data_IF_337780752231
#
_entry.id   IF_337780752231
#
_cell.length_a   1.000
_cell.length_b   1.000
_cell.length_c   1.000
_cell.angle_alpha   90.00
_cell.angle_beta   90.00
_cell.angle_gamma   90.00
#
_symmetry.space_group_name_H-M   'P 1'
#
loop_
_entity.id
_entity.type
_entity.pdbx_description
1 polymer ?
#
# COMPACT_ATOMS: atom_id res chain seq x y z
N UNK A 1 -43.85 55.96 7.98
CA UNK A 1 -44.10 54.78 9.16
C UNK A 1 -43.86 53.61 8.51
N UNK A 2 -43.13 52.71 8.95
CA UNK A 2 -42.60 50.98 8.37
C UNK A 2 -42.57 50.86 7.02
N UNK A 3 -40.91 50.20 6.65
CA UNK A 3 -40.48 49.13 5.90
C UNK A 3 -38.68 50.31 5.26
N UNK A 4 -37.66 50.07 6.13
CA UNK A 4 -36.32 49.94 6.17
C UNK A 4 -35.64 49.43 7.09
N UNK A 5 -35.69 49.19 8.17
CA UNK A 5 -35.19 48.32 9.53
C UNK A 5 -34.86 47.48 9.42
N UNK A 6 -34.90 46.66 8.45
CA UNK A 6 -34.98 45.05 8.52
C UNK A 6 -33.72 44.28 7.28
N UNK A 7 -32.96 45.20 6.22
CA UNK A 7 -32.19 44.75 5.63
C UNK A 7 -30.68 44.70 6.35
N UNK A 8 -30.25 45.33 7.26
CA UNK A 8 -29.18 45.58 7.91
C UNK A 8 -28.50 44.64 8.78
N UNK A 9 -29.38 43.95 9.34
CA UNK A 9 -29.46 43.01 10.13
C UNK A 9 -28.81 42.02 10.33
N UNK A 10 -29.32 41.37 8.75
CA UNK A 10 -28.94 40.15 8.32
C UNK A 10 -27.62 39.82 7.14
N UNK A 11 -26.85 41.24 7.04
CA UNK A 11 -25.53 40.82 6.35
C UNK A 11 -24.10 40.52 7.53
N UNK A 12 -24.46 40.69 8.64
CA UNK A 12 -23.11 41.22 9.79
C UNK A 12 -22.98 39.42 10.86
N UNK A 13 -23.97 38.91 10.60
CA UNK A 13 -23.64 37.30 11.14
C UNK A 13 -23.08 35.99 10.82
N UNK A 14 -22.29 36.61 9.34
CA UNK A 14 -21.55 35.25 8.79
C UNK A 14 -20.10 35.51 8.46
N UNK A 15 -19.01 36.42 9.41
CA UNK A 15 -17.58 36.06 9.06
C UNK A 15 -17.57 35.83 10.47
N UNK A 16 -17.80 34.54 11.43
CA UNK A 16 -17.17 34.00 12.44
C UNK A 16 -16.52 33.27 11.36
N UNK A 17 -15.19 33.37 10.45
CA UNK A 17 -14.09 32.44 10.12
C UNK A 17 -13.69 32.01 11.50
N UNK A 18 -13.97 31.04 12.42
CA UNK A 18 -12.74 30.31 12.81
C UNK A 18 -11.99 29.74 12.37
N UNK A 19 -10.75 31.15 12.45
CA UNK A 19 -9.49 30.20 11.57
C UNK A 19 -9.53 28.90 12.67
N UNK A 20 -9.92 27.96 11.88
CA UNK A 20 -9.35 26.46 12.71
C UNK A 20 -7.81 26.76 12.36
N UNK A 21 -6.90 26.42 13.52
CA UNK A 21 -5.59 26.18 13.76
C UNK A 21 -5.77 24.94 13.43
N UNK A 22 -4.38 24.52 12.39
CA UNK A 22 -4.23 23.03 12.68
C UNK A 22 -3.93 22.61 13.39
N UNK A 23 -3.98 21.16 13.66
CA UNK A 23 -4.14 20.34 15.03
C UNK A 23 -3.02 20.70 15.63
N UNK A 24 -2.81 20.64 16.73
CA UNK A 24 -2.09 21.00 17.74
C UNK A 24 -1.18 20.08 18.47
N UNK A 25 0.19 19.86 18.01
CA UNK A 25 1.13 18.44 17.85
C UNK A 25 2.12 19.17 18.57
N UNK A 26 2.87 18.22 20.09
CA UNK A 26 3.89 18.51 20.97
C UNK A 26 4.60 17.73 20.95
N UNK A 27 5.57 17.17 20.12
CA UNK A 27 6.79 16.29 19.86
C UNK A 27 7.02 15.99 20.91
N UNK A 28 6.95 16.53 21.90
CA UNK A 28 7.49 16.06 23.78
C UNK A 28 6.48 15.14 24.53
N UNK A 29 5.70 14.93 24.26
CA UNK A 29 4.68 14.48 24.52
C UNK A 29 4.08 13.35 23.61
N UNK A 30 4.61 12.17 23.91
CA UNK A 30 4.26 10.97 23.48
C UNK A 30 2.58 10.66 23.78
N UNK A 31 2.06 10.63 24.70
CA UNK A 31 0.33 10.80 24.43
C UNK A 31 -0.01 11.78 23.72
N UNK A 32 0.15 13.33 23.35
CA UNK A 32 -0.28 13.82 22.35
C UNK A 32 0.14 13.56 21.01
N UNK A 33 1.26 13.32 20.82
CA UNK A 33 1.34 12.24 19.26
C UNK A 33 0.55 11.30 19.14
N UNK A 34 0.24 10.51 20.11
CA UNK A 34 -0.90 9.51 20.18
C UNK A 34 -2.09 9.77 20.03
N UNK A 35 -2.86 11.06 20.98
CA UNK A 35 -3.93 11.35 19.92
C UNK A 35 -4.26 12.13 19.03
N UNK A 36 -3.14 12.94 18.54
CA UNK A 36 -2.88 12.94 16.98
C UNK A 36 -3.08 12.26 16.11
N UNK A 37 -2.52 11.54 16.18
CA UNK A 37 -2.60 10.11 15.42
C UNK A 37 -4.01 9.69 14.89
N UNK A 38 -4.42 9.28 16.39
CA UNK A 38 -6.08 8.84 16.62
C UNK A 38 -7.04 9.68 15.92
N UNK A 39 -6.29 11.33 15.95
CA UNK A 39 -7.76 11.62 15.27
C UNK A 39 -7.35 12.05 13.68
N UNK A 40 -6.25 12.00 13.08
CA UNK A 40 -6.12 11.94 11.90
C UNK A 40 -6.47 10.30 11.11
N UNK A 41 -6.37 8.98 12.05
CA UNK A 41 -6.83 7.61 11.50
C UNK A 41 -8.13 7.81 11.51
N UNK A 42 -8.75 8.40 12.81
CA UNK A 42 -10.20 8.44 12.15
C UNK A 42 -11.34 8.78 11.34
N UNK A 43 -10.41 10.37 11.02
CA UNK A 43 -10.28 10.91 9.74
C UNK A 43 -10.60 10.41 7.98
N UNK A 44 -9.25 9.44 7.96
CA UNK A 44 -8.59 8.30 6.91
C UNK A 44 -9.59 7.50 7.15
N UNK A 45 -10.12 7.01 8.35
CA UNK A 45 -11.08 5.41 8.09
C UNK A 45 -12.23 6.33 7.83
N UNK A 46 -12.51 7.06 7.47
CA UNK A 46 -14.13 7.79 7.15
C UNK A 46 -13.86 7.58 5.34
N UNK A 47 -12.75 7.35 4.63
CA UNK A 47 -13.13 7.43 3.05
C UNK A 47 -12.97 5.80 2.97
N UNK A 48 -13.11 4.82 3.83
CA UNK A 48 -12.98 3.24 3.29
C UNK A 48 -14.67 3.14 4.33
N UNK A 49 -15.00 3.38 5.55
CA UNK A 49 -16.13 3.10 5.99
C UNK A 49 -17.06 4.15 6.35
N UNK A 50 -18.23 4.46 5.98
CA UNK A 50 -19.32 5.64 6.42
C UNK A 50 -19.58 5.44 8.03
N UNK A 51 -19.76 4.10 8.22
CA UNK A 51 -19.94 3.95 9.50
C UNK A 51 -19.47 2.96 10.45
N UNK A 52 -19.04 2.65 11.37
CA UNK A 52 -18.50 0.98 11.77
C UNK A 52 -18.89 0.29 11.33
N UNK A 53 -18.44 -0.81 10.52
CA UNK A 53 -18.62 -2.32 9.79
C UNK A 53 -19.33 -1.99 8.44
N UNK A 54 -19.52 -0.61 8.10
CA UNK A 54 -20.50 -0.20 6.42
C UNK A 54 -18.99 0.08 5.47
N UNK A 55 -18.36 -0.71 4.97
CA UNK A 55 -17.18 -0.44 4.12
C UNK A 55 -18.17 0.13 2.70
N UNK A 56 -17.60 1.81 2.14
CA UNK A 56 -18.56 1.78 1.21
C UNK A 56 -18.29 1.26 0.06
N UNK A 57 -17.03 0.91 -0.56
CA UNK A 57 -16.67 -0.43 -1.61
C UNK A 57 -18.13 -1.45 -1.51
N UNK A 58 -18.40 -1.86 -0.20
CA UNK A 58 -18.67 -3.31 0.08
C UNK A 58 -18.01 -4.42 -0.04
N UNK A 59 -16.76 -4.06 -0.42
CA UNK A 59 -15.38 -5.19 -0.35
C UNK A 59 -14.43 -4.91 0.50
N UNK A 60 -14.15 -5.68 1.58
CA UNK A 60 -12.90 -5.12 2.04
C UNK A 60 -11.60 -5.30 1.58
N UNK A 61 -10.82 -4.41 2.56
CA UNK A 61 -10.02 -3.36 1.87
C UNK A 61 -9.57 -3.32 0.18
N UNK A 62 -10.94 -2.89 -0.20
CA UNK A 62 -11.25 -1.65 -1.41
C UNK A 62 -11.55 -0.74 -0.91
N UNK A 63 -10.79 0.10 -1.49
CA UNK A 63 -11.25 1.80 -0.98
C UNK A 63 -11.67 1.93 -2.71
N UNK A 64 -12.81 3.35 -2.22
CA UNK A 64 -13.78 3.74 -3.40
C UNK A 64 -13.08 4.23 -5.01
N UNK A 65 -13.44 3.77 -5.55
CA UNK A 65 -12.84 3.73 -6.91
C UNK A 65 -12.48 2.83 -8.29
N UNK A 66 -11.64 2.65 -8.63
CA UNK A 66 -10.34 3.72 -9.02
C UNK A 66 -10.93 4.92 -10.47
N UNK A 67 -10.15 5.82 -9.95
CA UNK A 67 -10.78 6.84 -11.04
C UNK A 67 -10.26 6.06 -12.78
N UNK A 68 -10.77 6.89 -13.14
CA UNK A 68 -10.84 7.01 -14.88
C UNK A 68 -9.11 6.71 -15.06
N UNK A 69 -7.98 7.92 -14.74
CA UNK A 69 -6.89 7.76 -14.88
C UNK A 69 -6.49 8.44 -13.52
N UNK A 70 -4.92 8.52 -12.93
CA UNK A 70 -4.13 8.98 -12.25
C UNK A 70 -4.40 10.58 -11.87
N UNK A 71 -4.72 11.83 -12.64
CA UNK A 71 -4.65 12.89 -12.49
C UNK A 71 -5.89 13.39 -11.96
N UNK A 72 -7.23 12.70 -12.01
CA UNK A 72 -8.82 12.52 -11.05
C UNK A 72 -7.88 12.03 -10.11
N UNK A 73 -8.21 13.11 -9.45
CA UNK A 73 -8.04 12.97 -7.77
C UNK A 73 -9.21 13.13 -6.86
N UNK A 74 -9.81 13.27 -7.18
CA UNK A 74 -11.67 13.37 -6.33
C UNK A 74 -12.28 12.39 -6.94
N UNK A 75 -12.08 11.10 -7.68
CA UNK A 75 -13.34 9.79 -8.08
C UNK A 75 -12.40 8.65 -7.67
N UNK A 76 -12.20 8.41 -6.60
CA UNK A 76 -11.32 7.26 -5.59
C UNK A 76 -10.28 6.88 -6.00
N UNK A 77 -9.88 5.57 -5.70
CA UNK A 77 -8.34 5.61 -5.43
C UNK A 77 -8.02 4.40 -5.98
N UNK A 78 -6.88 3.92 -6.57
CA UNK A 78 -6.50 2.23 -7.32
C UNK A 78 -6.11 1.27 -5.98
N UNK A 79 -6.05 0.54 -6.50
CA UNK A 79 -6.43 -1.04 -5.15
C UNK A 79 -5.31 -0.94 -4.51
N UNK A 80 -4.03 -0.56 -4.92
CA UNK A 80 -2.49 -0.74 -4.37
C UNK A 80 -2.56 0.11 -2.90
N UNK A 81 -3.61 1.54 -3.13
CA UNK A 81 -3.57 2.47 -1.98
C UNK A 81 -4.36 2.30 -0.90
N UNK A 82 -5.20 1.10 -1.05
CA UNK A 82 -6.08 0.53 0.07
C UNK A 82 -5.01 -0.05 0.50
N UNK A 83 -4.18 -1.43 -0.28
CA UNK A 83 -2.93 -2.08 0.49
C UNK A 83 -1.98 -1.43 1.52
N UNK A 84 -1.52 0.23 1.24
CA UNK A 84 -0.70 0.69 1.93
C UNK A 84 -1.32 1.52 2.82
N UNK A 85 -3.18 2.33 2.80
CA UNK A 85 -3.64 2.26 3.80
C UNK A 85 -3.49 1.48 5.06
N UNK A 86 -3.84 -0.05 4.93
CA UNK A 86 -3.97 -0.46 5.76
C UNK A 86 -2.49 -1.00 6.50
N UNK A 87 -1.81 -1.07 5.48
CA UNK A 87 -0.07 -0.89 6.58
C UNK A 87 0.01 0.08 7.39
N UNK A 88 -0.69 1.24 7.16
CA UNK A 88 -0.53 2.31 8.04
C UNK A 88 -1.10 2.62 9.25
N UNK A 89 -2.25 1.41 9.10
CA UNK A 89 -3.02 0.89 10.11
C UNK A 89 -2.36 -0.05 11.47
N UNK A 90 -1.89 -1.10 10.93
CA UNK A 90 -0.24 -1.49 11.11
C UNK A 90 0.41 -0.81 12.16
N UNK A 91 1.11 0.36 11.64
CA UNK A 91 2.38 1.09 12.22
C UNK A 91 1.26 1.87 13.25
N UNK A 92 0.10 2.60 13.01
CA UNK A 92 -0.73 3.05 14.43
C UNK A 92 -0.92 2.00 15.38
N UNK A 93 -1.32 0.55 15.22
CA UNK A 93 -1.64 0.34 16.03
C UNK A 93 -0.31 -0.15 16.79
N UNK A 94 0.92 -0.68 16.21
CA UNK A 94 2.46 -0.83 16.57
C UNK A 94 2.51 0.63 17.42
N UNK A 95 2.72 1.50 17.32
CA UNK A 95 3.26 3.01 18.16
C UNK A 95 2.32 3.14 19.00
N UNK A 96 0.83 3.00 19.17
CA UNK A 96 0.28 3.75 19.80
C UNK A 96 -0.74 2.58 21.16
N UNK A 97 -0.07 1.21 20.73
CA UNK A 97 -1.25 0.08 20.92
C UNK A 97 -2.42 -0.25 21.32
N UNK A 98 -3.26 1.30 20.45
CA UNK A 98 -4.51 1.37 20.00
C UNK A 98 -5.08 -0.19 19.20
N UNK A 99 -6.25 -0.88 18.98
CA UNK A 99 -6.42 -2.00 18.53
C UNK A 99 -7.95 -1.81 18.10
N UNK A 100 -8.44 -0.64 17.84
CA UNK A 100 -9.67 -0.48 17.66
C UNK A 100 -9.73 -0.73 15.47
N UNK A 101 -8.84 -0.67 15.18
CA UNK A 101 -9.25 -0.88 13.50
C UNK A 101 -8.50 -1.93 13.26
N UNK A 102 -8.13 -3.05 13.78
CA UNK A 102 -7.07 -4.50 13.84
C UNK A 102 -8.04 -5.48 13.53
N UNK A 103 -9.41 -5.96 13.51
CA UNK A 103 -9.91 -6.71 12.71
C UNK A 103 -10.21 -6.28 11.66
N UNK A 104 -10.41 -5.11 11.22
CA UNK A 104 -10.87 -4.64 10.29
C UNK A 104 -9.25 -4.18 8.93
N UNK A 105 -8.50 -4.42 9.45
CA UNK A 105 -7.24 -4.66 8.93
C UNK A 105 -6.66 -5.92 8.18
N UNK A 106 -6.78 -6.53 9.26
CA UNK A 106 -6.79 -8.22 9.27
C UNK A 106 -8.16 -8.32 8.11
N UNK A 107 -9.04 -9.00 8.31
CA UNK A 107 -10.14 -8.89 7.28
C UNK A 107 -9.74 -8.13 5.89
N UNK A 108 -9.51 -6.65 5.81
CA UNK A 108 -8.78 -6.14 4.34
C UNK A 108 -7.83 -7.11 3.73
N UNK A 109 -6.66 -7.21 4.68
CA UNK A 109 -5.44 -8.18 3.84
C UNK A 109 -5.71 -9.08 4.14
N UNK A 110 -6.83 -10.28 4.13
CA UNK A 110 -6.59 -11.51 4.19
C UNK A 110 -7.76 -11.73 3.04
N UNK A 111 -9.14 -10.57 2.95
CA UNK A 111 -9.68 -10.80 1.99
C UNK A 111 -9.26 -10.11 -0.17
N UNK A 112 -7.93 -9.20 0.34
CA UNK A 112 -7.74 -9.14 -0.95
C UNK A 112 -6.35 -9.76 -1.10
N UNK A 113 -6.07 -11.24 -0.58
CA UNK A 113 -4.41 -11.52 -0.94
C UNK A 113 -5.46 -13.03 -1.80
N UNK A 114 -6.72 -12.56 -2.00
CA UNK A 114 -7.21 -13.73 -3.43
C UNK A 114 -7.62 -14.86 -3.13
N UNK A 115 -7.76 -15.78 -4.17
CA UNK A 115 -7.87 -17.46 -3.70
C UNK A 115 -7.42 -17.82 -3.50
N UNK A 116 -6.13 -17.52 -4.24
CA UNK A 116 -4.63 -18.32 -4.11
C UNK A 116 -3.88 -17.91 -3.41
N UNK A 117 -3.99 -16.85 -2.38
CA UNK A 117 -3.02 -15.91 -1.07
C UNK A 117 -2.36 -15.60 -1.73
N UNK A 118 -1.94 -14.76 -2.99
CA UNK A 118 -0.99 -14.24 -3.44
C UNK A 118 -1.25 -12.86 -3.65
N UNK A 119 -2.07 -12.20 -3.63
CA UNK A 119 -2.69 -10.82 -3.44
C UNK A 119 -2.43 -10.24 -5.37
N UNK A 120 -3.15 -11.56 -6.45
CA UNK A 120 -3.66 -11.36 -7.50
C UNK A 120 -5.00 -11.65 -7.63
N UNK A 121 -5.44 -10.95 -7.08
CA UNK A 121 -7.32 -11.19 -6.71
C UNK A 121 -7.91 -10.56 -8.77
N UNK A 122 -8.55 -11.76 -8.89
CA UNK A 122 -8.78 -12.07 -10.25
C UNK A 122 -9.41 -10.36 -10.96
N UNK A 123 -10.33 -9.70 -9.58
CA UNK A 123 -11.17 -8.26 -10.60
C UNK A 123 -10.40 -7.38 -10.18
N UNK A 124 -8.89 -7.51 -10.21
CA UNK A 124 -7.48 -6.25 -10.31
C UNK A 124 -7.27 -6.41 -11.40
N UNK A 125 -7.30 -7.52 -12.09
CA UNK A 125 -6.41 -7.96 -12.89
C UNK A 125 -5.95 -6.77 -14.15
N UNK A 126 -7.18 -5.79 -15.01
CA UNK A 126 -7.39 -4.97 -15.37
C UNK A 126 -6.02 -3.64 -15.32
N UNK A 127 -5.49 -3.51 -13.91
CA UNK A 127 -4.85 -2.92 -13.54
C UNK A 127 -3.51 -3.15 -12.53
N UNK A 128 -3.69 -4.31 -12.26
CA UNK A 128 -2.29 -5.10 -11.76
C UNK A 128 -0.58 -4.69 -12.46
N UNK A 129 -0.05 -3.88 -11.46
CA UNK A 129 1.33 -3.76 -11.40
C UNK A 129 1.75 -4.86 -10.63
N UNK A 130 3.29 -4.97 -10.81
CA UNK A 130 4.13 -5.80 -9.70
C UNK A 130 4.59 -5.13 -8.39
N UNK A 131 4.14 -3.74 -8.39
CA UNK A 131 4.45 -2.63 -7.45
C UNK A 131 2.82 -2.63 -6.58
N UNK A 132 1.64 -2.89 -7.11
CA UNK A 132 0.45 -2.62 -6.55
C UNK A 132 0.66 -3.93 -5.62
N UNK A 133 0.90 -5.63 -6.27
CA UNK A 133 0.82 -6.40 -5.73
C UNK A 133 2.09 -6.22 -4.06
N UNK A 134 3.05 -5.90 -4.75
CA UNK A 134 4.06 -5.82 -3.66
C UNK A 134 3.30 -4.76 -2.57
N UNK A 135 2.47 -3.67 -2.53
CA UNK A 135 2.65 -3.00 -1.50
C UNK A 135 1.20 -3.64 -1.04
N UNK A 136 0.95 -4.52 -0.90
CA UNK A 136 0.28 -5.15 -0.41
C UNK A 136 0.82 -6.42 0.52
N UNK A 137 1.90 -7.22 -0.10
CA UNK A 137 2.90 -8.02 0.51
C UNK A 137 3.98 -7.34 1.73
N UNK A 138 4.22 -5.84 1.49
CA UNK A 138 5.25 -5.17 2.31
C UNK A 138 4.02 -4.79 3.44
N UNK A 139 2.84 -4.49 3.54
CA UNK A 139 2.22 -4.54 4.54
C UNK A 139 1.39 -5.96 5.15
N UNK A 140 1.54 -6.78 4.60
CA UNK A 140 1.45 -8.07 5.50
C UNK A 140 2.98 -8.46 6.01
N UNK A 141 4.21 -8.33 5.57
CA UNK A 141 5.26 -8.14 5.68
C UNK A 141 6.13 -7.39 6.79
N UNK A 142 5.19 -6.23 6.50
CA UNK A 142 4.82 -5.26 8.79
C UNK A 142 4.26 -5.73 9.59
N UNK A 143 3.16 -6.49 9.24
CA UNK A 143 2.30 -7.27 10.16
C UNK A 143 3.04 -7.84 10.54
N UNK A 144 3.83 -9.16 9.85
CA UNK A 144 4.72 -10.39 10.92
C UNK A 144 5.73 -9.49 11.56
N UNK A 145 6.26 -8.55 10.80
CA UNK A 145 7.50 -7.94 12.07
C UNK A 145 7.42 -7.34 12.62
N UNK A 146 6.23 -6.42 13.15
CA UNK A 146 5.49 -5.43 13.78
C UNK A 146 4.92 -6.44 14.93
N UNK A 147 4.41 -8.05 14.92
CA UNK A 147 3.84 -8.43 15.77
C UNK A 147 2.28 -8.56 15.47
N UNK A 148 1.67 -8.18 14.69
CA UNK A 148 0.75 -7.76 14.53
C UNK A 148 0.06 -9.02 14.68
N UNK A 149 -1.67 -9.17 15.09
CA UNK A 149 -2.17 -10.43 15.65
C UNK A 149 -2.50 -11.41 14.78
N UNK A 150 -1.96 -11.95 14.30
CA UNK A 150 -2.05 -13.66 13.62
C UNK A 150 -3.70 -13.66 13.00
N UNK A 151 -3.63 -13.95 11.68
CA UNK A 151 -5.21 -14.56 11.06
C UNK A 151 -5.33 -15.71 11.67
N UNK A 152 -6.38 -16.02 11.89
CA UNK A 152 -7.35 -17.20 12.38
C UNK A 152 -6.70 -18.87 11.66
N UNK A 153 -6.40 -19.96 12.81
CA UNK A 153 -5.81 -20.57 12.11
C UNK A 153 -6.41 -21.53 10.64
N UNK A 154 -5.97 -22.06 9.66
CA UNK A 154 -6.50 -22.07 8.39
C UNK A 154 -6.16 -21.19 7.30
N UNK A 155 -6.51 -19.94 7.87
CA UNK A 155 -5.79 -18.93 7.05
C UNK A 155 -4.59 -18.51 6.61
N UNK A 156 -4.09 -18.14 5.79
CA UNK A 156 -2.95 -17.52 5.07
C UNK A 156 -2.05 -16.70 6.18
N UNK A 157 -1.14 -16.80 6.69
CA UNK A 157 0.12 -16.35 7.55
C UNK A 157 0.12 -15.21 7.16
N UNK A 158 0.35 -14.03 7.59
CA UNK A 158 1.39 -12.52 7.08
C UNK A 158 2.77 -12.92 5.94
N UNK A 159 3.75 -13.72 7.06
CA UNK A 159 4.52 -14.61 6.40
C UNK A 159 4.75 -15.43 5.13
N UNK A 160 3.67 -15.70 5.11
CA UNK A 160 3.30 -16.69 3.57
C UNK A 160 2.82 -16.38 2.85
N UNK A 161 2.01 -14.89 2.99
CA UNK A 161 1.60 -13.62 1.93
C UNK A 161 2.37 -13.14 1.29
N UNK A 162 3.39 -13.11 1.84
CA UNK A 162 4.82 -12.31 1.23
C UNK A 162 5.70 -13.24 0.88
N UNK A 163 6.09 -14.70 1.02
CA UNK A 163 6.59 -15.62 -0.16
C UNK A 163 5.98 -15.93 -0.80
N UNK A 164 4.46 -15.95 -0.91
CA UNK A 164 3.60 -16.18 -2.12
C UNK A 164 3.82 -14.69 -3.56
N UNK A 165 4.30 -13.59 -3.38
CA UNK A 165 4.43 -12.54 -3.69
C UNK A 165 5.47 -12.82 -4.29
N UNK A 166 6.47 -12.82 -3.36
CA UNK A 166 8.05 -13.12 -3.97
C UNK A 166 8.41 -14.17 -4.60
N UNK A 167 7.27 -15.17 -4.76
CA UNK A 167 7.59 -16.24 -5.37
C UNK A 167 7.00 -16.31 -6.58
N UNK A 168 6.24 -15.47 -7.05
CA UNK A 168 5.67 -15.07 -8.26
C UNK A 168 6.22 -14.15 -8.82
N UNK A 169 7.23 -12.86 -8.14
CA UNK A 169 7.49 -12.21 -8.98
C UNK A 169 8.90 -12.46 -9.30
N UNK A 170 9.78 -13.41 -8.48
CA UNK A 170 10.87 -13.58 -8.80
C UNK A 170 11.43 -14.33 -10.68
N UNK A 171 9.94 -15.04 -11.10
CA UNK A 171 10.23 -15.51 -11.87
C UNK A 171 9.95 -14.67 -12.39
N UNK A 172 9.08 -14.01 -13.27
CA UNK A 172 8.75 -12.85 -13.68
C UNK A 172 9.68 -11.89 -14.24
N UNK A 173 11.22 -12.15 -13.78
CA UNK A 173 12.18 -11.47 -14.18
C UNK A 173 13.10 -11.70 -15.77
N UNK A 174 12.83 -10.96 -16.93
CA UNK A 174 13.18 -11.01 -17.99
C UNK A 174 14.53 -11.10 -18.19
N UNK A 175 15.79 -11.27 -19.52
CA UNK A 175 16.45 -11.28 -20.02
C UNK A 175 16.44 -9.41 -20.47
N UNK A 176 15.71 -8.86 -20.31
CA UNK A 176 15.58 -7.45 -21.51
C UNK A 176 16.02 -6.58 -20.49
N UNK A 177 16.62 -5.49 -21.76
CA UNK A 177 17.18 -4.80 -20.09
C UNK A 177 18.87 -5.06 -19.09
N UNK A 178 18.84 -6.70 -19.42
CA UNK A 178 20.33 -6.89 -18.35
C UNK A 178 19.25 -8.01 -17.35
N UNK A 179 18.12 -7.70 -16.93
CA UNK A 179 17.24 -8.22 -16.03
C UNK A 179 16.42 -7.44 -15.70
N UNK A 180 16.06 -7.30 -14.16
CA UNK A 180 14.66 -6.47 -13.65
C UNK A 180 13.21 -6.54 -13.98
N UNK A 181 12.65 -6.25 -12.98
CA UNK A 181 10.74 -6.65 -13.25
C UNK A 181 10.16 -5.40 -14.05
N UNK A 182 9.27 -6.15 -14.56
CA UNK A 182 8.52 -5.39 -15.59
C UNK A 182 7.37 -4.44 -14.50
N UNK A 183 6.75 -3.04 -14.50
CA UNK A 183 5.91 -2.82 -14.19
C UNK A 183 4.74 -3.24 -13.94
N UNK A 184 3.68 -3.96 -14.86
CA UNK A 184 2.42 -4.47 -15.02
C UNK A 184 3.03 -6.00 -14.92
N UNK A 185 1.75 -6.66 -14.07
CA UNK A 185 2.30 -7.78 -13.73
C UNK A 185 1.71 -9.10 -15.25
N UNK A 186 1.29 -8.25 -16.30
CA UNK A 186 0.85 -9.28 -17.43
C UNK A 186 0.93 -8.28 -18.51
N UNK A 187 1.28 -9.31 -19.38
CA UNK A 187 1.80 -8.81 -20.89
C UNK A 187 0.95 -8.01 -21.59
N UNK A 188 -0.23 -8.18 -21.50
CA UNK A 188 -1.35 -7.42 -22.61
C UNK A 188 -1.91 -6.20 -21.67
N UNK A 189 -1.61 -5.99 -20.44
CA UNK A 189 -1.13 -4.49 -19.71
C UNK A 189 -0.60 -3.04 -19.94
N UNK A 190 -1.52 -2.23 -20.01
CA UNK A 190 -0.67 -0.66 -20.62
C UNK A 190 0.81 -1.00 -19.78
N UNK A 191 1.82 -0.49 -20.27
CA UNK A 191 3.18 -0.30 -19.52
C UNK A 191 3.77 -1.40 -19.27
N UNK A 192 3.56 -2.47 -19.69
CA UNK A 192 4.14 -4.09 -19.71
C UNK A 192 5.50 -3.74 -20.21
N UNK A 193 5.71 -2.80 -21.33
CA UNK A 193 6.94 -2.33 -22.15
C UNK A 193 7.69 -1.19 -20.95
N UNK A 194 7.55 -0.97 -19.88
CA UNK A 194 8.22 -0.32 -18.83
C UNK A 194 8.62 -0.92 -17.73
N UNK A 195 10.02 -0.91 -17.26
CA UNK A 195 10.91 -1.58 -16.36
C UNK A 195 10.85 -0.01 -14.95
N UNK A 196 10.45 0.18 -14.13
CA UNK A 196 10.24 1.12 -13.62
C UNK A 196 10.84 0.72 -11.61
N UNK A 197 11.95 1.37 -11.03
CA UNK A 197 12.39 2.01 -10.00
C UNK A 197 11.39 1.17 -8.93
N UNK A 198 9.84 1.39 -8.63
CA UNK A 198 8.86 0.70 -7.99
C UNK A 198 8.70 -0.17 -8.03
N UNK A 199 8.27 -1.35 -8.65
CA UNK A 199 8.39 -2.37 -8.96
C UNK A 199 9.33 -3.45 -8.23
N UNK A 200 10.88 -2.72 -8.79
CA UNK A 200 12.05 -3.23 -8.67
C UNK A 200 12.45 -2.85 -6.89
N UNK A 201 11.85 -2.18 -6.50
CA UNK A 201 12.03 -1.26 -5.21
C UNK A 201 11.23 -2.39 -4.31
N UNK A 202 10.11 -2.63 -4.72
CA UNK A 202 9.17 -3.30 -3.74
C UNK A 202 9.85 -5.13 -3.89
N UNK A 203 10.15 -5.61 -4.57
CA UNK A 203 10.89 -7.02 -5.25
C UNK A 203 11.98 -6.68 -4.38
N UNK A 204 13.14 -5.96 -4.57
CA UNK A 204 14.11 -5.96 -3.35
C UNK A 204 14.18 -5.68 -2.04
N UNK A 205 12.91 -4.62 -1.69
CA UNK A 205 12.52 -4.61 -0.02
C UNK A 205 11.94 -5.82 0.43
N UNK A 206 10.90 -6.37 -0.04
CA UNK A 206 10.59 -7.35 0.22
C UNK A 206 11.53 -8.76 1.02
N UNK A 207 12.74 -8.83 -0.92
CA UNK A 207 13.38 -9.84 -0.55
C UNK A 207 14.78 -9.74 0.43
N UNK A 208 14.95 -7.93 0.42
CA UNK A 208 15.78 -7.86 2.19
C UNK A 208 15.13 -8.31 3.23
N UNK A 209 13.76 -7.79 3.45
CA UNK A 209 13.19 -7.96 4.47
C UNK A 209 12.51 -9.56 5.24
N UNK A 210 12.98 -10.19 4.07
CA UNK A 210 12.50 -11.84 4.07
C UNK A 210 13.81 -12.60 4.50
N UNK A 211 15.28 -11.99 3.97
CA UNK A 211 16.03 -12.14 4.53
C UNK A 211 16.64 -12.28 6.30
N UNK A 212 16.10 -11.25 6.13
CA UNK A 212 16.28 -10.35 7.96
C UNK A 212 15.53 -11.37 8.72
N UNK A 213 14.08 -11.18 8.26
CA UNK A 213 13.41 -11.79 9.24
C UNK A 213 13.68 -13.50 9.39
N UNK A 214 13.60 -14.09 7.87
CA UNK A 214 13.75 -15.82 7.91
C UNK A 214 15.48 -16.08 8.20
N UNK A 215 16.39 -15.33 8.05
CA UNK A 215 17.41 -15.91 8.20
C UNK A 215 17.80 -16.66 7.11
N UNK A 216 17.29 -16.60 6.04
CA UNK A 216 17.31 -17.37 4.38
C UNK A 216 18.09 -16.21 3.81
N UNK A 217 20.01 -16.59 3.46
CA UNK A 217 20.38 -16.09 2.35
C UNK A 217 19.73 -16.04 1.08
N UNK A 218 18.99 -16.69 0.60
CA UNK A 218 18.88 -16.57 -0.94
C UNK A 218 17.73 -15.83 -1.07
N UNK A 219 17.44 -14.94 -0.40
CA UNK A 219 16.27 -13.79 -0.18
C UNK A 219 17.43 -12.85 -0.35
N UNK A 220 18.69 -12.51 0.77
CA UNK A 220 19.57 -11.47 0.25
C UNK A 220 20.59 -11.71 -0.76
N UNK A 221 20.09 -12.97 -1.71
CA UNK A 221 21.22 -13.23 -3.18
C UNK A 221 20.40 -12.33 -4.13
N UNK A 222 18.78 -12.59 -3.80
CA UNK A 222 18.22 -12.16 -4.36
C UNK A 222 17.98 -9.83 -4.45
N UNK A 223 18.03 -9.93 -3.39
CA UNK A 223 18.18 -8.33 -2.61
C UNK A 223 19.17 -7.90 -3.63
N UNK A 224 20.22 -7.99 -3.72
CA UNK A 224 21.77 -7.72 -4.15
C UNK A 224 21.63 -7.75 -5.50
N UNK A 225 21.17 -8.61 -5.91
CA UNK A 225 21.02 -8.72 -7.75
C UNK A 225 20.24 -8.02 -8.03
N UNK A 226 18.69 -7.27 -7.33
CA UNK A 226 18.09 -6.47 -7.60
C UNK A 226 18.58 -4.89 -7.62
N UNK A 227 19.59 -4.81 -6.58
CA UNK A 227 20.54 -3.38 -6.27
C UNK A 227 21.75 -3.28 -7.64
N UNK A 228 22.37 -4.39 -8.03
CA UNK A 228 23.37 -4.35 -8.55
C UNK A 228 22.37 -4.39 -10.41
N UNK A 229 21.55 -4.92 -10.16
CA UNK A 229 20.86 -4.62 -11.76
C UNK A 229 19.83 -2.78 -11.92
N UNK A 230 19.37 -2.41 -10.75
CA UNK A 230 19.38 -1.01 -10.71
C UNK A 230 20.16 -0.09 -10.65
N UNK A 231 21.78 -0.70 -9.96
CA UNK A 231 22.64 0.31 -10.24
C UNK A 231 23.38 0.33 -11.80
N UNK A 232 23.44 -0.57 -12.45
CA UNK A 232 23.51 -1.04 -13.90
C UNK A 232 22.86 -0.73 -14.90
N UNK A 233 21.63 -0.44 -14.81
CA UNK A 233 20.89 0.13 -15.57
C UNK A 233 20.81 1.36 -15.84
N UNK A 234 21.32 2.34 -14.32
CA UNK A 234 21.45 3.50 -14.08
C UNK A 234 20.16 4.36 -13.41
N UNK A 235 18.84 3.37 -13.49
CA UNK A 235 17.91 4.07 -12.42
C UNK A 235 18.12 4.28 -10.89
N UNK A 236 19.53 3.66 -10.30
CA UNK A 236 20.14 4.33 -9.53
C UNK A 236 21.87 4.76 -9.87
N UNK A 237 21.85 5.89 -10.17
CA UNK A 237 23.07 6.84 -10.36
C UNK A 237 24.23 6.34 -9.50
N UNK A 238 25.24 6.79 -9.32
CA UNK A 238 26.62 6.58 -8.70
C UNK A 238 26.58 8.15 -7.68
N UNK A 239 25.66 9.21 -7.69
CA UNK A 239 25.08 9.67 -6.36
C UNK A 239 24.03 8.98 -5.58
N UNK A 240 23.81 7.80 -6.15
CA UNK A 240 22.17 7.54 -5.80
C UNK A 240 20.96 8.28 -5.73
N UNK A 241 20.80 9.03 -6.93
CA UNK A 241 19.67 9.54 -7.11
C UNK A 241 18.69 8.00 -7.81
N UNK A 242 17.17 8.17 -7.87
CA UNK A 242 16.76 7.20 -7.54
C UNK A 242 15.71 7.60 -8.63
N UNK A 243 15.81 7.55 -9.96
CA UNK A 243 15.02 7.57 -11.20
C UNK A 243 13.50 6.58 -11.28
N UNK A 244 12.83 7.14 -12.28
CA UNK A 244 11.33 6.56 -12.00
C UNK A 244 11.58 5.41 -13.28
N UNK A 245 12.35 5.08 -14.26
CA UNK A 245 12.68 3.66 -15.07
C UNK A 245 12.42 4.09 -16.81
N UNK A 246 12.49 3.09 -17.27
CA UNK A 246 12.46 3.88 -18.95
C UNK A 246 11.75 2.38 -19.39
N UNK A 247 11.85 2.62 -20.96
CA UNK A 247 10.60 1.99 -21.49
C UNK A 247 11.71 0.53 -22.31
N UNK A 248 11.64 -0.38 -22.44
CA UNK A 248 12.30 -1.40 -23.09
C UNK A 248 12.50 -1.25 -24.21
N UNK A 249 11.88 -0.88 -25.07
CA UNK A 249 12.53 -0.67 -26.73
C UNK A 249 13.20 -0.16 -27.00
N UNK A 250 14.21 0.63 -26.30
CA UNK A 250 15.79 1.10 -26.24
C UNK A 250 16.90 0.64 -25.44
N UNK A 251 16.47 -1.06 -24.72
CA UNK A 251 16.76 -1.36 -23.73
C UNK A 251 17.05 -0.65 -22.42
N UNK A 252 16.11 0.27 -22.17
CA UNK A 252 15.92 0.95 -20.84
C UNK A 252 16.90 2.31 -21.15
N UNK A 253 17.67 2.37 -22.08
CA UNK A 253 18.52 3.11 -21.88
C UNK A 253 18.28 5.53 -21.75
N UNK A 254 17.02 5.46 -22.62
CA UNK A 254 16.31 6.47 -21.87
C UNK A 254 16.14 6.33 -20.72
N UNK A 255 16.34 7.05 -19.74
CA UNK A 255 15.37 7.02 -18.33
C UNK A 255 14.71 8.26 -18.42
N UNK A 256 13.84 7.95 -17.82
CA UNK A 256 12.60 8.91 -17.53
C UNK A 256 13.37 9.41 -15.53
N UNK A 257 14.00 10.04 -15.80
CA UNK A 257 14.70 10.97 -14.66
C UNK A 257 13.47 11.86 -13.69
N UNK A 258 12.37 11.85 -13.38
CA UNK A 258 11.29 12.01 -12.17
C UNK A 258 11.88 11.18 -10.99
N UNK A 259 12.10 12.12 -10.03
CA UNK A 259 12.43 11.72 -8.72
C UNK A 259 11.00 11.48 -7.52
N UNK A 260 10.81 10.51 -7.59
CA UNK A 260 9.82 10.25 -6.62
C UNK A 260 10.30 9.89 -5.10
N UNK A 261 9.20 10.39 -4.09
CA UNK A 261 10.54 10.01 -2.91
C UNK A 261 10.04 8.84 -2.22
N UNK A 262 9.09 7.89 -2.67
CA UNK A 262 9.00 6.55 -2.30
C UNK A 262 9.59 5.76 -2.83
N UNK A 263 10.43 5.87 -3.93
CA UNK A 263 11.33 5.15 -4.83
C UNK A 263 12.71 5.09 -3.88
N UNK A 264 13.20 6.67 -3.16
CA UNK A 264 14.23 6.53 -2.67
C UNK A 264 13.92 5.95 -1.07
N UNK A 265 12.97 5.99 -0.90
CA UNK A 265 12.48 5.91 0.74
C UNK A 265 12.76 4.04 0.86
N UNK A 266 11.89 3.24 -0.26
CA UNK A 266 11.72 1.72 -0.42
C UNK A 266 13.35 1.23 -0.79
N UNK A 267 14.23 2.01 -1.46
CA UNK A 267 15.82 1.12 -1.29
C UNK A 267 16.33 1.76 -0.25
N UNK A 268 16.08 3.03 0.29
CA UNK A 268 17.02 3.22 1.74
C UNK A 268 16.21 2.34 2.78
N UNK A 269 14.77 1.69 2.56
CA UNK A 269 14.34 0.46 3.99
C UNK A 269 15.06 -0.76 3.06
N UNK A 270 15.13 -0.98 2.43
CA UNK A 270 15.86 -2.19 1.94
C UNK A 270 16.90 -2.37 2.09
N UNK A 271 17.98 -1.44 1.87
CA UNK A 271 19.08 -1.20 2.31
C UNK A 271 19.56 -1.11 3.54
N UNK A 272 18.88 -0.38 4.71
CA UNK A 272 19.04 -0.81 6.35
C UNK A 272 18.55 -2.10 6.59
N UNK A 273 17.70 -3.08 6.24
CA UNK A 273 17.57 -4.06 6.43
C UNK A 273 18.58 -5.40 5.91
N UNK A 274 19.24 -4.82 4.56
CA UNK A 274 20.51 -5.90 4.36
C UNK A 274 21.90 -5.24 5.12
N UNK A 275 21.41 -4.04 5.43
CA UNK A 275 22.83 -3.99 6.63
C UNK A 275 22.70 -4.46 8.07
N UNK A 276 21.08 -4.46 8.04
CA UNK A 276 21.31 -5.24 9.57
C UNK A 276 21.33 -6.96 9.56
N UNK A 277 21.45 -7.29 8.65
CA UNK A 277 21.14 -8.94 8.28
C UNK A 277 22.71 -9.33 7.67
N UNK A 278 23.92 -8.40 6.57
CA UNK A 278 24.85 -8.82 6.01
C UNK A 278 26.01 -8.53 7.55
N UNK A 279 25.44 -7.05 7.86
CA UNK A 279 26.41 -6.66 8.51
C UNK A 279 27.57 -5.67 7.71
N UNK A 280 27.26 -5.42 6.20
CA UNK A 280 28.50 -5.35 5.86
C UNK A 280 29.09 -3.72 5.31
N UNK A 281 30.47 -3.24 5.10
CA UNK A 281 30.50 -1.83 4.96
C UNK A 281 29.70 -1.54 3.48
N UNK A 282 29.86 -2.32 2.47
CA UNK A 282 28.70 -1.93 1.42
C UNK A 282 27.71 -1.49 1.41
N UNK A 283 26.79 -2.24 2.34
CA UNK A 283 25.29 -2.03 3.13
C UNK A 283 24.96 -0.43 3.37
N UNK A 284 26.41 -0.51 4.57
CA UNK A 284 26.21 0.76 5.54
C UNK A 284 26.34 1.94 4.35
N UNK A 285 27.18 1.96 3.30
CA UNK A 285 27.77 3.05 2.08
C UNK A 285 26.66 2.97 1.68
N UNK A 286 26.20 2.12 1.10
CA UNK A 286 24.83 2.51 0.03
C UNK A 286 23.87 2.96 0.98
N UNK A 287 23.36 3.11 2.16
CA UNK A 287 22.27 3.84 2.90
C UNK A 287 23.15 4.54 3.00
N UNK A 288 23.61 4.86 3.77
CA UNK A 288 24.49 6.56 4.36
C UNK A 288 24.27 6.96 2.59
N UNK A 289 24.87 6.96 1.80
CA UNK A 289 24.71 7.84 0.52
C UNK A 289 23.64 8.05 0.39
N UNK A 290 22.66 7.02 0.25
CA UNK A 290 21.03 7.07 -0.57
C UNK A 290 20.13 8.10 0.54
N UNK A 291 20.81 8.03 1.30
CA UNK A 291 19.85 8.68 2.69
C UNK A 291 20.22 10.10 2.89
N UNK A 292 21.65 10.45 2.52
CA UNK A 292 22.01 12.09 2.03
C UNK A 292 21.73 12.49 1.35
N UNK A 293 21.45 11.56 -0.37
CA UNK A 293 20.79 12.67 -1.66
C UNK A 293 19.69 12.18 -1.40
N UNK A 294 18.40 11.51 -0.86
CA UNK A 294 17.24 11.18 -0.10
C UNK A 294 17.08 12.79 0.17
N UNK A 295 17.98 13.03 1.89
CA UNK A 295 17.74 14.22 2.14
C UNK A 295 17.86 15.64 1.12
N UNK A 296 18.60 15.71 0.69
CA UNK A 296 19.06 16.78 -0.25
C UNK A 296 18.15 16.59 -1.67
N UNK A 297 17.13 15.84 -1.78
CA UNK A 297 16.01 15.92 -2.66
C UNK A 297 14.86 16.38 -1.93
N UNK A 298 14.43 15.63 -1.18
CA UNK A 298 13.23 15.24 -0.71
C UNK A 298 12.96 16.18 0.45
N UNK A 299 13.83 16.78 1.23
CA UNK A 299 13.80 17.90 2.66
C UNK A 299 14.34 19.03 2.26
N UNK A 300 14.10 19.42 0.80
CA UNK A 300 14.07 21.40 1.46
C UNK A 300 13.44 22.20 2.88
N UNK A 301 14.54 22.37 3.20
CA UNK A 301 14.26 23.42 4.08
C UNK A 301 13.96 22.46 5.47
N UNK A 302 14.28 21.15 5.41
CA UNK A 302 14.11 19.87 6.60
C UNK A 302 12.52 19.39 6.47
N UNK A 303 11.71 19.90 5.27
CA UNK A 303 10.46 19.37 5.24
C UNK A 303 10.45 18.55 4.03
N UNK A 304 9.92 17.29 4.32
CA UNK A 304 9.09 16.24 3.46
C UNK A 304 8.63 16.77 2.11
N UNK A 305 9.09 16.88 0.61
CA UNK A 305 8.55 17.36 -0.45
C UNK A 305 8.56 16.31 -1.38
N UNK A 306 7.56 16.40 -2.43
CA UNK A 306 7.34 15.54 -3.71
C UNK A 306 7.68 17.05 -4.70
N UNK A 307 9.33 16.88 -4.95
CA UNK A 307 9.89 17.27 -6.00
C UNK A 307 9.60 17.55 -7.40
N UNK A 308 8.12 16.14 -7.80
CA UNK A 308 8.06 15.77 -8.98
C UNK A 308 6.47 16.32 -9.55
N UNK A 309 5.86 16.96 -8.44
CA UNK A 309 4.44 17.27 -8.90
C UNK A 309 4.24 18.82 -7.22
N UNK A 310 4.44 18.44 -6.19
CA UNK A 310 4.08 19.65 -4.93
C UNK A 310 4.37 21.19 -5.63
N UNK A 311 5.38 21.81 -6.17
CA UNK A 311 5.17 23.10 -7.29
C UNK A 311 4.37 23.14 -7.34
N UNK A 312 3.26 22.48 -8.27
CA UNK A 312 1.71 22.76 -8.27
C UNK A 312 1.28 21.29 -8.21
N UNK A 313 0.50 21.26 -7.01
CA UNK A 313 -0.49 20.44 -6.83
C UNK A 313 -1.53 20.01 -7.54
N UNK A 314 -1.82 20.27 -8.76
CA UNK A 314 -2.05 20.21 -10.12
C UNK A 314 -1.69 19.15 -10.63
N UNK A 315 -0.54 18.82 -10.70
CA UNK A 315 0.37 17.93 -11.87
C UNK A 315 0.61 16.60 -10.60
N UNK A 316 -0.09 16.26 -9.22
CA UNK A 316 0.24 15.57 -8.49
C UNK A 316 -1.18 14.38 -8.75
N UNK A 317 -0.74 13.45 -9.32
CA UNK A 317 -1.84 12.59 -9.27
C UNK A 317 -1.76 12.11 -7.71
N UNK A 318 -3.21 11.30 -7.66
CA UNK A 318 -3.89 10.86 -6.76
C UNK A 318 -2.96 9.86 -6.01
N UNK A 319 -2.30 9.23 -6.54
CA UNK A 319 -1.44 7.99 -6.15
C UNK A 319 -0.14 9.13 -5.36
N UNK A 320 0.67 10.04 -5.99
CA UNK A 320 1.88 11.05 -5.76
C UNK A 320 1.30 11.79 -4.20
N UNK A 321 -0.25 11.90 -4.06
CA UNK A 321 -0.46 12.50 -2.92
C UNK A 321 -0.25 11.81 -1.40
N UNK A 322 0.31 10.14 -1.81
CA UNK A 322 0.72 9.28 -0.74
C UNK A 322 2.17 9.11 -0.19
N UNK A 323 3.17 9.64 -1.31
CA UNK A 323 4.28 9.23 -1.74
C UNK A 323 4.91 9.79 -0.44
N UNK A 324 4.90 10.70 -0.12
CA UNK A 324 5.25 11.01 1.38
C UNK A 324 5.18 10.42 2.51
N UNK A 325 4.20 9.16 2.49
CA UNK A 325 3.62 8.66 3.44
C UNK A 325 4.67 7.50 3.61
N UNK A 326 5.14 7.21 2.37
CA UNK A 326 6.33 5.78 2.55
C UNK A 326 7.56 6.51 2.63
N UNK A 327 7.89 7.59 2.34
CA UNK A 327 9.31 7.95 2.69
C UNK A 327 9.50 8.40 3.88
N UNK A 328 8.77 8.80 4.46
CA UNK A 328 8.89 8.94 6.56
C UNK A 328 8.46 7.74 6.95
N UNK A 329 7.82 6.82 7.01
CA UNK A 329 7.61 5.54 7.52
C UNK A 329 8.83 5.10 7.38
N UNK A 330 8.83 4.71 6.02
CA UNK A 330 10.15 3.96 5.95
C UNK A 330 11.90 4.50 6.41
N UNK A 331 12.09 5.83 6.44
CA UNK A 331 13.05 6.20 7.02
C UNK A 331 12.88 6.18 8.55
N UNK A 332 12.05 6.17 9.41
CA UNK A 332 11.21 5.72 10.82
C UNK A 332 11.77 4.73 10.91
N UNK A 333 11.53 3.55 10.37
CA UNK A 333 11.68 2.08 10.11
C UNK A 333 12.52 1.77 10.49
N UNK A 334 13.77 2.39 9.30
CA UNK A 334 15.27 1.92 9.14
C UNK A 334 16.21 2.11 10.33
N UNK A 335 15.81 3.37 10.96
CA UNK A 335 16.56 4.07 12.46
C UNK A 335 16.81 2.13 13.22
N UNK A 336 15.59 1.57 13.25
CA UNK A 336 15.99 0.16 13.75
C UNK A 336 16.95 -0.62 13.89
N UNK A 337 16.94 -0.09 12.55
CA UNK A 337 17.88 -1.69 11.85
C UNK A 337 19.23 -1.21 11.52
N UNK A 338 19.28 -0.06 11.61
CA UNK A 338 20.65 0.81 11.24
C UNK A 338 20.87 2.14 12.20
N UNK A 339 21.12 1.74 13.41
CA UNK A 339 21.01 3.47 14.47
C UNK A 339 21.49 4.30 13.93
N UNK A 340 22.89 4.47 13.28
CA UNK A 340 23.79 5.25 12.73
C UNK A 340 23.34 6.48 11.96
N UNK A 341 22.15 6.00 11.51
CA UNK A 341 21.18 7.10 10.57
C UNK A 341 20.27 8.25 11.30
N UNK A 342 20.10 7.71 13.03
CA UNK A 342 18.58 8.21 13.28
C UNK A 342 19.17 9.49 14.01
N UNK A 343 20.39 9.88 14.01
CA UNK A 343 20.63 11.52 14.17
C UNK A 343 20.55 12.29 12.95
N UNK A 344 20.43 11.59 11.83
CA UNK A 344 20.28 12.73 10.43
C UNK A 344 18.21 12.52 10.24
N UNK A 345 17.59 11.09 10.76
CA UNK A 345 16.63 11.16 10.30
C UNK A 345 15.55 11.93 11.23
N UNK A 346 15.48 11.59 12.49
CA UNK A 346 14.90 11.90 13.16
C UNK A 346 14.57 13.43 13.62
N UNK A 347 15.42 14.31 13.63
CA UNK A 347 15.34 15.76 13.00
C UNK A 347 14.70 16.16 11.98
N UNK A 348 14.28 15.50 10.60
CA UNK A 348 13.89 15.82 10.07
C UNK A 348 12.22 15.08 9.89
N UNK A 349 12.24 14.23 10.46
CA UNK A 349 10.92 13.70 10.87
C UNK A 349 9.97 14.78 11.81
N UNK A 350 10.86 15.20 12.98
CA UNK A 350 10.47 15.95 13.51
C UNK A 350 9.56 17.48 12.75
N UNK A 351 10.57 17.72 12.65
CA UNK A 351 10.27 18.91 11.33
C UNK A 351 8.82 18.95 10.29
N UNK A 352 9.26 18.08 9.93
CA UNK A 352 7.71 17.48 8.99
C UNK A 352 6.97 17.16 9.53
N UNK A 353 6.56 16.58 11.21
CA UNK A 353 5.59 16.44 11.61
C UNK A 353 5.13 17.54 11.71
N UNK A 354 5.86 18.78 12.79
CA UNK A 354 5.87 19.72 12.52
C UNK A 354 4.62 20.91 11.79
N UNK A 355 5.14 20.65 10.51
CA UNK A 355 4.84 20.87 9.47
C UNK A 355 3.62 21.07 9.11
N UNK A 356 3.49 19.14 9.04
CA UNK A 356 1.95 18.47 8.71
C UNK A 356 0.81 18.86 9.34
N UNK A 357 1.14 18.78 11.05
CA UNK A 357 -0.10 19.43 11.58
C UNK A 357 -1.00 20.53 11.00
N UNK A 358 -0.08 21.93 11.00
CA UNK A 358 -0.29 22.57 10.27
C UNK A 358 -1.01 22.71 8.88
N UNK A 359 -0.96 21.94 8.19
CA UNK A 359 -1.84 21.48 6.99
C UNK A 359 -3.10 20.78 7.49
N UNK A 360 -2.93 19.84 8.66
CA UNK A 360 -4.52 19.72 9.07
C UNK A 360 -5.77 20.79 9.96
N UNK A 361 -5.63 21.36 9.05
CA UNK A 361 -6.95 22.58 8.76
C UNK A 361 -7.78 22.60 7.98
N UNK A 362 -7.96 21.41 7.10
CA UNK A 362 -8.88 21.55 6.16
C UNK A 362 -10.43 20.83 6.26
N UNK A 363 -11.47 21.30 5.55
CA UNK A 363 -12.76 21.56 5.59
C UNK A 363 -13.23 21.28 3.76
N UNK A 364 -13.07 20.27 3.44
CA UNK A 364 -13.71 20.20 2.51
C UNK A 364 -14.87 20.16 2.31
N UNK A 365 -15.68 20.43 1.34
CA UNK A 365 -17.68 20.28 1.03
C UNK A 365 -18.22 19.01 1.32
N UNK A 366 -17.19 18.01 1.26
CA UNK A 366 -17.67 16.25 1.93
C UNK A 366 -17.42 16.04 3.37
N UNK A 367 -16.17 16.41 3.96
CA UNK A 367 -16.01 16.61 5.08
C UNK A 367 -15.59 18.00 5.72
N UNK A 368 -16.54 18.64 6.44
CA UNK A 368 -16.47 19.79 7.10
C UNK A 368 -16.37 19.93 8.18
N UNK A 369 -15.04 19.25 8.87
CA UNK A 369 -14.84 19.12 10.37
C UNK A 369 -13.34 20.05 10.77
N UNK A 370 -12.97 20.69 9.69
CA UNK A 370 -12.01 21.51 10.15
C UNK A 370 -10.32 20.86 10.11
N UNK A 371 -10.26 20.00 10.27
CA UNK A 371 -8.79 19.15 10.70
C UNK A 371 -8.45 18.36 9.22
N UNK A 372 -9.20 18.09 8.14
CA UNK A 372 -8.33 17.48 7.03
C UNK A 372 -7.10 17.21 7.06
N UNK A 373 -6.12 16.74 6.97
CA UNK A 373 -4.75 17.07 6.01
C UNK A 373 -4.85 16.91 4.14
N UNK A 374 -3.84 18.46 4.42
CA UNK A 374 -3.36 18.72 2.79
C UNK A 374 -1.81 17.76 2.86
N UNK A 375 -1.16 18.39 1.58
CA UNK A 375 0.53 17.56 1.37
C UNK A 375 1.10 18.64 1.67
N UNK A 376 0.84 19.93 1.17
CA UNK A 376 2.33 20.87 1.21
C UNK A 376 1.78 21.42 2.47
N UNK A 377 2.83 20.84 3.33
CA UNK A 377 3.31 21.24 4.72
C UNK A 377 4.61 22.77 4.15
N UNK A 378 5.04 23.15 3.41
CA UNK A 378 5.57 24.24 3.43
C UNK A 378 5.21 25.11 3.05
N UNK A 379 3.27 25.61 3.26
CA UNK A 379 2.84 26.52 3.25
C UNK A 379 2.41 26.51 4.77
N UNK A 380 2.71 25.93 5.57
CA UNK A 380 2.45 25.99 7.08
C UNK A 380 1.16 26.24 7.16
N UNK A 381 0.60 27.41 7.86
CA UNK A 381 -1.36 27.12 8.16
C UNK A 381 -1.89 27.07 7.18
N UNK A 382 -1.65 27.94 6.10
CA UNK A 382 -2.69 28.08 5.03
C UNK A 382 -3.09 26.70 4.32
N UNK A 383 -4.24 25.80 4.80
CA UNK A 383 -4.58 24.48 3.94
C UNK A 383 -4.41 24.58 2.07
N UNK A 384 -3.67 23.91 1.70
CA UNK A 384 -3.39 23.69 0.46
C UNK A 384 -4.46 23.06 -0.05
N UNK A 385 -5.40 23.47 -0.17
CA UNK A 385 -6.78 22.56 -0.64
C UNK A 385 -7.32 21.13 -1.24
N UNK A 386 -6.48 20.44 -0.90
CA UNK A 386 -6.16 18.89 -0.91
C UNK A 386 -6.40 18.66 0.12
N UNK A 387 -7.39 17.21 0.38
CA UNK A 387 -7.38 16.14 1.24
C UNK A 387 -7.67 15.08 0.55
N UNK A 388 -7.62 13.63 0.89
CA UNK A 388 -8.07 12.08 1.15
C UNK A 388 -6.76 11.35 1.41
N UNK A 389 -6.91 10.01 0.96
CA UNK A 389 -6.08 8.50 2.29
C UNK A 389 -4.98 9.33 2.06
N UNK A 390 -4.26 9.89 0.39
CA UNK A 390 -2.49 10.18 0.90
C UNK A 390 -2.30 10.77 1.84
N UNK A 391 -3.27 12.53 1.64
CA UNK A 391 -2.96 13.30 2.63
C UNK A 391 -2.92 12.64 4.21
N UNK A 392 -3.91 12.02 4.41
CA UNK A 392 -3.77 11.84 5.65
C UNK A 392 -2.90 10.49 6.01
N UNK A 393 -2.63 9.88 5.28
CA UNK A 393 -1.27 8.41 5.68
C UNK A 393 -0.35 10.05 5.52
N UNK A 394 0.08 10.44 4.71
CA UNK A 394 1.04 10.99 4.84
C UNK A 394 1.56 12.03 5.94
N UNK A 395 0.48 12.22 6.46
CA UNK A 395 0.68 13.67 7.57
C UNK A 395 0.44 12.24 9.28
N UNK A 396 0.07 11.03 8.88
CA UNK A 396 -0.29 10.42 9.68
C UNK A 396 1.30 9.76 10.01
N UNK A 397 1.88 9.14 8.89
CA UNK A 397 2.79 8.57 9.14
C UNK A 397 4.12 9.27 9.59
N UNK A 398 4.47 10.76 9.14
CA UNK A 398 5.27 12.01 9.74
C UNK A 398 4.87 11.80 11.43
N UNK A 399 3.92 11.57 11.82
CA UNK A 399 3.47 12.16 13.08
C UNK A 399 3.45 11.43 14.40
N UNK A 400 3.20 10.13 13.70
CA UNK A 400 3.27 8.70 14.34
C UNK A 400 4.77 8.21 14.54
N UNK A 401 5.55 8.34 13.70
CA UNK A 401 7.55 8.04 13.37
C UNK A 401 7.79 8.59 14.28
N UNK A 402 7.47 9.91 15.23
CA UNK A 402 8.27 10.41 16.01
C UNK A 402 8.15 9.56 17.25
N UNK A 403 7.26 8.47 17.59
CA UNK A 403 7.67 7.24 18.80
C UNK A 403 8.45 6.66 18.44
N UNK A 404 8.68 6.08 17.06
CA UNK A 404 10.01 5.17 16.87
C UNK A 404 11.15 4.83 18.25
N UNK A 405 11.30 5.92 18.55
CA UNK A 405 12.29 5.70 19.80
C UNK A 405 11.77 5.06 20.73
N UNK A 406 11.05 4.59 21.19
CA UNK A 406 9.77 4.36 21.93
C UNK A 406 9.22 2.63 21.56
N UNK A 407 8.97 2.44 20.89
CA UNK A 407 8.62 1.40 19.91
C UNK A 407 9.23 0.10 20.01
N UNK A 408 8.65 -0.87 20.06
CA UNK A 408 9.84 -2.41 20.01
C UNK A 408 10.20 -2.26 18.81
N UNK A 409 11.16 -3.23 18.94
CA UNK A 409 12.36 -3.59 17.66
C UNK A 409 11.31 -4.53 16.79
N UNK A 410 11.55 -4.41 15.44
CA UNK A 410 10.75 -5.67 14.45
C UNK A 410 11.78 -6.89 14.88
N UNK A 411 10.07 -7.54 15.16
CA UNK A 411 10.51 -9.29 15.09
C UNK A 411 11.19 -10.25 13.88
N UNK A 412 11.91 -11.12 13.97
CA UNK A 412 12.32 -12.07 13.48
C UNK A 412 11.87 -13.50 13.53
N UNK A 413 12.15 -14.67 12.87
CA UNK A 413 12.11 -15.84 13.37
C UNK A 413 12.77 -16.51 14.47
N UNK A 414 13.78 -15.49 14.88
CA UNK A 414 14.73 -15.78 16.06
C UNK A 414 14.28 -15.03 16.86
N UNK A 415 13.67 -13.85 17.29
CA UNK A 415 13.20 -13.12 18.56
C UNK A 415 11.50 -13.06 18.79
N UNK A 416 10.94 -13.76 18.11
CA UNK A 416 9.91 -14.26 18.85
C UNK A 416 8.57 -14.09 17.36
N UNK A 417 8.63 -13.78 16.45
CA UNK A 417 7.81 -13.57 15.53
C UNK A 417 7.01 -14.54 15.20
N UNK A 418 5.78 -14.83 15.30
CA UNK A 418 4.70 -15.34 15.14
C UNK A 418 3.93 -15.80 14.01
N UNK A 419 3.99 -15.02 13.16
CA UNK A 419 3.34 -15.68 11.72
C UNK A 419 4.06 -16.59 11.23
N UNK A 420 3.07 -17.75 10.93
CA UNK A 420 4.15 -19.04 10.11
C UNK A 420 4.81 -18.22 8.49
N UNK A 421 5.36 -19.27 7.95
CA UNK A 421 5.95 -18.88 6.81
C UNK A 421 5.34 -20.00 5.73
N UNK A 422 5.31 -20.31 4.51
CA UNK A 422 4.95 -21.02 3.87
C UNK A 422 6.19 -21.11 2.47
N UNK A 423 7.41 -21.39 2.59
CA UNK A 423 8.57 -21.43 1.42
C UNK A 423 8.37 -21.77 0.05
N UNK A 424 6.96 -22.60 0.02
CA UNK A 424 6.78 -22.74 -1.80
C UNK A 424 5.40 -22.14 -1.99
N UNK A 425 4.74 -21.23 -1.10
CA UNK A 425 3.45 -19.98 -1.45
C UNK A 425 4.28 -19.56 -2.35
N UNK A 426 2.66 -19.03 -3.63
CA UNK A 426 3.01 -19.15 -4.82
C UNK A 426 3.75 -19.98 -5.92
N UNK A 427 4.14 -21.08 -5.54
CA UNK A 427 4.77 -21.30 -6.41
C UNK A 427 3.79 -22.15 -7.01
N UNK A 428 4.18 -22.73 -8.68
CA UNK A 428 3.23 -23.63 -9.27
C UNK A 428 1.85 -23.30 -10.21
N UNK A 429 1.44 -22.20 -9.55
CA UNK A 429 0.32 -21.77 -9.91
C UNK A 429 0.34 -21.04 -11.50
N UNK A 430 0.23 -21.38 -12.78
CA UNK A 430 -0.39 -20.82 -13.84
C UNK A 430 -0.45 -19.59 -14.20
N UNK A 431 -1.74 -19.94 -13.31
CA UNK A 431 -2.48 -17.97 -13.35
C UNK A 431 -1.75 -17.31 -12.56
N UNK A 432 -0.71 -17.50 -11.92
CA UNK A 432 -0.20 -16.22 -11.78
C UNK A 432 1.01 -15.51 -12.61
N UNK A 433 0.95 -15.83 -14.01
CA UNK A 433 1.59 -15.84 -15.36
C UNK A 433 0.34 -15.26 -16.15
N UNK A 434 -0.01 -16.05 -16.34
CA UNK A 434 -1.18 -15.42 -17.39
C UNK A 434 -2.99 -15.81 -16.62
N UNK A 435 -4.00 -15.07 -16.06
CA UNK A 435 -5.10 -15.04 -15.36
C UNK A 435 -6.35 -15.71 -16.17
N UNK A 436 -5.58 -15.72 -18.29
CA UNK A 436 -6.65 -16.62 -18.53
C UNK A 436 -6.40 -17.99 -18.92
N UNK A 437 -5.22 -18.74 -17.86
CA UNK A 437 -5.03 -20.16 -18.34
C UNK A 437 -6.06 -20.88 -16.31
N UNK A 438 -6.32 -21.67 -17.18
CA UNK A 438 -7.55 -22.71 -16.00
C UNK A 438 -6.49 -23.37 -15.28
N UNK A 439 -6.60 -23.58 -13.83
CA UNK A 439 -5.78 -24.20 -13.41
C UNK A 439 -5.90 -26.15 -13.86
N UNK A 440 -5.33 -27.12 -13.80
CA UNK A 440 -5.73 -28.11 -13.61
C UNK A 440 -6.65 -28.70 -13.26
N UNK A 441 -8.03 -29.72 -13.76
CA UNK A 441 -8.61 -30.23 -13.14
C UNK A 441 -8.62 -30.78 -11.77
N UNK A 442 -8.96 -30.57 -10.69
CA UNK A 442 -8.43 -31.60 -9.68
C UNK A 442 -9.66 -33.05 -9.75
N UNK A 443 -9.29 -34.19 -9.58
CA UNK A 443 -9.79 -35.40 -9.19
C UNK A 443 -11.45 -35.05 -8.50
N UNK A 444 -11.35 -33.90 -8.34
CA UNK A 444 -12.49 -33.82 -7.13
C UNK A 444 -13.34 -32.89 -7.85
N UNK A 445 -12.79 -31.87 -8.73
CA UNK A 445 -13.42 -31.37 -9.56
C UNK A 445 -14.75 -32.06 -10.57
N UNK A 446 -13.02 -32.98 -11.20
CA UNK A 446 -14.27 -34.35 -12.07
C UNK A 446 -14.99 -35.18 -11.49
N UNK A 447 -14.90 -34.99 -10.86
CA UNK A 447 -16.11 -36.11 -9.80
C UNK A 447 -17.45 -35.19 -9.89
N UNK A 448 -17.60 -34.60 -8.86
CA UNK A 448 -18.46 -33.39 -8.67
C UNK A 448 -18.78 -32.71 -10.35
N UNK A 449 -18.19 -32.44 -11.28
CA UNK A 449 -18.70 -32.46 -12.25
C UNK A 449 -19.62 -33.63 -13.20
N UNK A 450 -18.98 -34.53 -12.57
CA UNK A 450 -19.46 -35.86 -13.33
C UNK A 450 -21.04 -36.18 -12.67
N UNK A 451 -21.06 -35.94 -11.76
CA UNK A 451 -22.39 -36.05 -9.97
C UNK A 451 -23.49 -35.10 -10.93
N UNK A 452 -23.03 -33.93 -10.98
CA UNK A 452 -23.83 -32.85 -11.25
C UNK A 452 -24.34 -33.22 -12.73
N UNK A 453 -23.79 -33.46 -14.06
CA UNK A 453 -23.93 -34.30 -15.30
C UNK A 453 -24.77 -35.34 -14.96
N UNK A 454 -24.47 -36.21 -14.45
CA UNK A 454 -25.56 -37.16 -14.21
C UNK A 454 -26.95 -36.70 -13.49
N UNK A 455 -26.94 -36.18 -12.66
CA UNK A 455 -28.58 -35.17 -12.06
C UNK A 455 -28.72 -34.58 -12.93
N UNK A 456 -28.32 -34.08 -13.82
CA UNK A 456 -28.96 -33.12 -15.06
C UNK A 456 -29.47 -33.79 -16.01
N UNK A 457 -28.94 -34.94 -16.44
CA UNK A 457 -29.02 -35.93 -17.55
C UNK A 457 -30.38 -36.99 -17.24
N UNK A 458 -30.54 -36.97 -15.64
CA UNK A 458 -31.49 -37.32 -14.86
C UNK A 458 -32.84 -36.91 -14.96
N UNK A 459 -32.43 -35.22 -14.37
CA UNK A 459 -33.71 -34.52 -14.63
C UNK A 459 -34.55 -34.58 -15.79
N UNK A 460 -33.51 -34.23 -16.77
CA UNK A 460 -33.99 -34.39 -18.53
C UNK A 460 -34.82 -35.44 -18.98
N UNK A 461 -34.28 -36.97 -18.54
CA UNK A 461 -34.63 -37.92 -18.65
C UNK A 461 -36.06 -38.26 -18.33
N UNK A 462 -36.57 -38.22 -17.11
CA UNK A 462 -37.21 -38.14 -16.11
C UNK A 462 -38.37 -37.34 -16.53
N UNK A 463 -37.93 -35.72 -17.02
CA UNK A 463 -38.65 -35.43 -17.83
C UNK A 463 -39.21 -35.36 -18.90
N UNK A 464 -38.20 -36.03 -20.41
CA UNK A 464 -38.89 -37.03 -21.38
C UNK A 464 -39.78 -37.91 -21.27
N UNK A 465 -39.43 -38.84 -19.58
CA UNK A 465 -40.55 -39.76 -19.71
C UNK A 465 -41.94 -39.09 -19.23
N UNK A 466 -41.71 -38.41 -18.29
CA UNK A 466 -43.01 -37.67 -17.91
C UNK A 466 -44.28 -36.96 -18.92
N UNK A 467 -43.29 -36.73 -19.97
CA UNK A 467 -43.97 -36.07 -21.08
C UNK A 467 -44.41 -36.84 -21.88
N UNK A 468 -43.80 -38.08 -21.94
CA UNK A 468 -43.87 -39.57 -23.05
C UNK A 468 -44.92 -40.41 -22.55
N UNK A 469 -44.84 -40.32 -21.17
CA UNK A 469 -46.64 -40.92 -20.88
C UNK A 469 -47.68 -40.72 -21.13
N UNK A 470 -48.45 -41.85 -21.47
CA UNK A 470 -49.83 -41.70 -22.22
C UNK A 470 -50.73 -41.17 -21.01
N UNK A 471 -51.66 -39.73 -22.11
CA UNK A 471 -52.98 -39.70 -20.77
C UNK A 471 -53.56 -40.59 -20.41
N UNK A 472 -53.25 -41.65 -19.06
CA UNK A 472 -53.70 -43.14 -18.38
C UNK A 472 -54.57 -42.16 -18.03
N UNK A 473 -55.86 -41.85 -18.60
CA UNK A 473 -57.38 -41.88 -17.85
C UNK A 473 -57.11 -41.07 -16.20
N UNK A 474 -57.20 -39.65 -16.95
CA UNK A 474 -58.27 -38.86 -15.46
C UNK A 474 -59.82 -39.46 -15.63
N UNK A 475 -59.90 -40.37 -15.65
CA UNK A 475 -61.45 -39.98 -14.97
C UNK A 475 -62.13 -38.82 -14.03
N UNK A 476 -62.27 -37.80 -14.53
CA UNK A 476 -63.33 -36.91 -14.75
C UNK A 476 -64.51 -37.24 -15.20
N UNK A 477 -65.66 -38.35 -14.15
CA UNK A 477 -66.66 -38.61 -15.08
C UNK A 477 -67.64 -38.58 -13.38
N UNK A 478 -68.36 -37.81 -13.28
CA UNK A 478 -69.49 -37.03 -12.19
C UNK A 478 -70.41 -38.54 -11.73
N UNK A 479 -70.74 -38.63 -10.69
CA UNK A 479 -71.90 -38.27 -10.07
C UNK A 479 -71.96 -37.52 -8.65
#
# INVERSE_FOLDING_TARGET
MGRSTLSKLVLALSVWSNGVAGIDLDLTSDDNIKSVAKTIVADMVQYYSSTPGVIISNIPGQLPGPPANPTITNAGYFWWEGGAMFGALIDYWYYTGDTTYNDMTSQALQHQSGPNHDYLPQNQTLGMGNDDQGFWAMSAMTAAELGFPNPPEGSPQWLALVQAVYNIQVPKIDQVCGGGLRWQAYTFLNGYKYKNSISNGCLFNMAARLALYTGNSSYADQAEKTWEWMEGVGFIDAKHNVYDGAGVDNNCTEIYKAQFSYNAGIFLHGAAAMYKFTGSDVWKTRLQTLLTQTVAIFFPDGIAYEVACEKALIHCSIDMLSYKAYLTRWMAASTKWAPFITDTVMPLLATSAAAAAKQCSGSPADRPNGRMCGLSWSKGEAWDGTSGIGQEMAALQVIQGNLIKGAKDPLTNATGGTSKGDPAAGTGDPTSLDPTLLKPLTTGDKAGAGILTAIVVAVILSGLIWVSLPDGNMNWRGK
#
